data_IF_872018401797
#
_entry.id   IF_872018401797
#
_cell.length_a   1.000
_cell.length_b   1.000
_cell.length_c   1.000
_cell.angle_alpha   90.00
_cell.angle_beta   90.00
_cell.angle_gamma   90.00
#
_symmetry.space_group_name_H-M   'P 1'
#
loop_
_entity.id
_entity.type
_entity.pdbx_description
1 polymer ?
#
# COMPACT_ATOMS: atom_id res chain seq x y z
N UNK A 1 54.24 48.73 -11.17
CA UNK A 1 54.95 49.41 -10.39
C UNK A 1 55.46 50.48 -10.11
N UNK A 2 55.59 51.16 -9.12
CA UNK A 2 55.60 52.28 -8.36
C UNK A 2 54.80 52.78 -7.79
N UNK A 3 55.11 53.29 -6.89
CA UNK A 3 53.74 54.13 -5.60
C UNK A 3 53.89 55.28 -6.22
N UNK A 4 52.38 55.48 -5.88
CA UNK A 4 52.46 57.57 -5.28
C UNK A 4 51.74 57.68 -4.18
N UNK A 5 52.70 58.14 -3.33
CA UNK A 5 51.88 58.96 -2.00
C UNK A 5 51.28 60.39 -2.07
N UNK A 6 49.97 60.41 -1.01
CA UNK A 6 49.92 61.56 -0.46
C UNK A 6 48.90 61.45 0.98
N UNK A 7 49.35 61.91 1.85
CA UNK A 7 48.90 62.18 3.14
C UNK A 7 48.18 63.51 2.96
N UNK A 8 47.02 64.06 3.95
CA UNK A 8 46.60 63.93 5.74
C UNK A 8 45.27 64.29 5.66
N UNK A 9 44.36 63.94 6.97
CA UNK A 9 43.86 64.94 7.50
C UNK A 9 43.07 64.07 8.78
N UNK A 10 43.87 64.64 9.52
CA UNK A 10 43.05 64.10 11.30
C UNK A 10 41.17 65.00 11.35
N UNK A 11 40.89 64.25 12.11
CA UNK A 11 40.18 64.33 13.67
C UNK A 11 39.34 63.31 13.82
N UNK A 12 38.63 63.61 15.58
CA UNK A 12 39.36 62.82 16.43
C UNK A 12 38.35 61.52 16.99
N UNK A 13 39.07 61.25 17.86
CA UNK A 13 38.63 59.70 18.78
C UNK A 13 37.52 60.43 19.61
N UNK A 14 36.30 60.05 19.39
CA UNK A 14 35.04 60.40 20.15
C UNK A 14 34.98 58.80 20.83
N UNK A 15 34.95 58.71 22.07
CA UNK A 15 34.63 57.81 22.80
C UNK A 15 33.20 57.76 23.20
N UNK A 16 32.12 56.97 22.30
CA UNK A 16 30.68 56.91 22.61
C UNK A 16 30.88 55.31 23.19
N UNK A 17 30.31 55.93 24.80
CA UNK A 17 30.39 54.76 25.79
C UNK A 17 28.53 54.39 25.08
N UNK A 18 28.32 53.47 24.21
CA UNK A 18 27.02 52.78 23.90
C UNK A 18 26.54 52.12 25.39
N UNK A 19 25.62 52.53 25.92
CA UNK A 19 24.73 51.68 27.00
C UNK A 19 23.70 50.88 26.41
N UNK A 20 24.17 49.30 26.43
CA UNK A 20 23.80 48.38 25.73
C UNK A 20 22.03 48.17 26.99
N UNK A 21 20.70 48.86 26.24
CA UNK A 21 19.52 48.64 27.25
C UNK A 21 19.40 47.09 27.08
N UNK A 22 19.68 46.44 27.93
CA UNK A 22 19.07 45.16 28.59
C UNK A 22 17.60 44.90 28.51
N UNK A 23 17.44 43.96 26.92
CA UNK A 23 16.17 43.81 26.94
C UNK A 23 15.50 42.79 27.73
N UNK A 24 14.34 43.01 28.64
CA UNK A 24 13.80 42.96 30.06
C UNK A 24 13.59 41.34 29.26
N UNK A 25 13.58 40.32 30.03
CA UNK A 25 13.44 38.93 29.79
C UNK A 25 11.78 38.85 29.46
N UNK A 26 10.92 38.57 28.95
CA UNK A 26 9.72 38.53 28.78
C UNK A 26 9.19 37.47 29.48
N UNK A 27 8.54 37.62 30.34
CA UNK A 27 7.85 35.81 31.05
C UNK A 27 6.86 34.88 30.34
N UNK A 28 7.73 33.54 30.24
CA UNK A 28 7.11 32.55 30.05
C UNK A 28 5.92 32.70 29.00
N UNK A 29 6.94 32.31 27.35
CA UNK A 29 6.51 31.45 26.39
C UNK A 29 5.93 30.07 26.99
N UNK A 30 4.76 29.60 26.91
CA UNK A 30 4.41 28.04 26.92
C UNK A 30 5.22 27.61 26.11
N UNK A 31 6.46 26.37 26.79
CA UNK A 31 7.09 25.60 26.15
C UNK A 31 6.15 25.03 25.34
N UNK A 32 6.25 24.49 23.91
CA UNK A 32 5.86 23.98 22.98
C UNK A 32 6.00 22.39 23.14
N UNK A 33 5.79 21.34 24.10
CA UNK A 33 6.27 20.46 24.06
C UNK A 33 5.81 19.61 22.33
N UNK A 34 6.92 19.51 21.82
CA UNK A 34 7.07 18.73 20.47
C UNK A 34 6.32 17.51 20.44
N UNK A 35 5.30 17.36 19.60
CA UNK A 35 4.45 16.24 19.70
C UNK A 35 5.31 15.58 19.54
N UNK A 36 4.88 14.16 19.97
CA UNK A 36 5.70 12.82 19.48
C UNK A 36 5.95 12.84 18.00
N UNK A 37 7.16 12.73 17.49
CA UNK A 37 7.33 12.39 16.08
C UNK A 37 6.97 10.57 15.94
N UNK A 38 5.66 10.31 15.18
CA UNK A 38 5.65 9.23 14.88
C UNK A 38 6.52 8.45 14.17
N UNK A 39 7.95 7.72 14.99
CA UNK A 39 8.13 6.99 14.14
C UNK A 39 7.91 5.51 13.87
N UNK A 40 7.75 5.18 12.61
CA UNK A 40 7.35 3.92 11.73
C UNK A 40 7.97 2.62 12.38
N UNK A 41 7.85 2.11 12.50
CA UNK A 41 8.60 0.61 13.39
C UNK A 41 9.57 0.14 11.68
N UNK A 42 10.93 -0.17 12.26
CA UNK A 42 11.26 -0.82 11.20
C UNK A 42 10.82 -2.33 10.98
N UNK A 43 11.23 -2.46 9.33
CA UNK A 43 11.32 -3.97 9.33
C UNK A 43 11.67 -4.40 8.37
N UNK A 44 11.61 -5.92 8.51
CA UNK A 44 12.21 -6.85 7.45
C UNK A 44 11.46 -6.84 5.92
N UNK A 45 10.32 -6.41 5.92
CA UNK A 45 9.54 -6.68 4.56
C UNK A 45 10.44 -6.01 3.47
N UNK A 46 9.98 -6.59 2.02
CA UNK A 46 11.04 -6.02 0.94
C UNK A 46 10.21 -4.66 0.64
N UNK A 47 8.58 -4.41 0.57
CA UNK A 47 7.70 -3.37 0.70
C UNK A 47 6.49 -3.82 1.40
N UNK A 48 5.92 -2.88 1.50
CA UNK A 48 5.01 -2.78 2.45
C UNK A 48 3.56 -1.40 2.48
N UNK A 49 2.70 -1.21 2.59
CA UNK A 49 1.93 -0.10 2.96
C UNK A 49 1.24 -0.38 4.14
N UNK A 50 0.55 0.81 4.97
CA UNK A 50 -0.41 0.37 6.16
C UNK A 50 -1.02 2.30 6.07
N UNK A 51 -2.29 1.78 6.11
CA UNK A 51 -3.38 3.05 5.73
C UNK A 51 -4.04 2.98 6.76
N UNK A 52 -4.64 3.84 7.42
CA UNK A 52 -5.96 4.14 7.80
C UNK A 52 -7.06 4.00 6.97
N UNK A 53 -8.00 3.38 6.98
CA UNK A 53 -8.98 3.47 6.22
C UNK A 53 -10.09 4.53 6.52
N UNK A 54 -10.48 5.04 7.25
CA UNK A 54 -11.51 6.57 8.08
C UNK A 54 -10.68 7.57 7.55
N UNK A 55 -9.24 7.47 7.61
CA UNK A 55 -8.93 9.11 7.71
C UNK A 55 -7.93 8.84 6.24
N UNK A 56 -7.52 8.36 5.59
CA UNK A 56 -7.05 7.35 4.38
C UNK A 56 -5.71 8.48 4.93
N UNK A 57 -4.99 8.03 6.03
CA UNK A 57 -3.27 8.63 6.34
C UNK A 57 -2.75 7.12 6.39
N UNK A 58 -1.93 7.21 5.52
CA UNK A 58 -0.48 6.65 5.06
C UNK A 58 -0.14 6.61 7.04
N UNK A 59 0.04 5.46 7.60
CA UNK A 59 0.92 4.89 8.63
C UNK A 59 1.71 4.81 8.91
N UNK A 60 2.61 4.26 7.49
CA UNK A 60 3.65 3.37 7.54
C UNK A 60 3.65 2.92 6.05
N UNK A 61 4.64 2.69 5.22
CA UNK A 61 5.21 2.79 3.63
C UNK A 61 6.92 2.72 3.62
N UNK A 62 6.56 1.81 2.62
CA UNK A 62 8.06 0.61 1.83
C UNK A 62 7.80 0.70 0.45
N UNK A 63 8.93 1.11 -0.19
CA UNK A 63 8.92 0.53 -1.48
C UNK A 63 7.09 0.70 -2.41
N UNK A 64 6.57 1.40 -1.92
CA UNK A 64 5.36 1.07 -2.39
C UNK A 64 4.65 0.90 -3.51
N UNK A 65 5.39 1.60 -4.59
CA UNK A 65 5.40 1.21 -6.10
C UNK A 65 6.67 0.44 -6.95
N UNK A 66 7.42 -0.43 -6.19
CA UNK A 66 8.38 -1.37 -6.41
C UNK A 66 7.26 -2.30 -6.84
N UNK A 67 7.28 -3.07 -8.18
CA UNK A 67 6.85 -4.10 -9.09
C UNK A 67 7.15 -5.54 -7.82
N UNK A 68 6.36 -6.68 -7.24
CA UNK A 68 6.98 -7.62 -6.57
C UNK A 68 5.79 -8.22 -6.77
N UNK A 69 6.28 -9.88 -6.68
CA UNK A 69 5.31 -10.90 -7.10
C UNK A 69 4.15 -11.02 -6.11
N UNK A 70 3.39 -10.76 -6.71
CA UNK A 70 1.78 -10.87 -5.81
C UNK A 70 1.56 -12.38 -5.17
N UNK A 71 1.96 -13.66 -5.85
CA UNK A 71 1.65 -14.63 -5.41
C UNK A 71 0.19 -14.96 -4.97
N UNK A 72 -0.20 -15.85 -4.12
CA UNK A 72 -1.60 -15.87 -3.80
C UNK A 72 -2.19 -14.71 -3.66
N UNK A 73 -1.80 -13.20 -3.39
CA UNK A 73 -2.58 -12.46 -3.52
C UNK A 73 -3.32 -11.73 -4.74
N UNK A 74 -2.71 -12.24 -5.63
CA UNK A 74 -3.54 -12.56 -7.40
C UNK A 74 -5.21 -12.85 -6.64
N UNK A 75 -5.69 -13.62 -6.17
CA UNK A 75 -6.76 -14.59 -5.82
C UNK A 75 -7.69 -13.28 -5.22
N UNK A 76 -6.99 -12.18 -4.93
CA UNK A 76 -8.17 -11.28 -4.34
C UNK A 76 -8.78 -10.73 -5.36
N UNK A 77 -8.25 -10.49 -6.55
CA UNK A 77 -8.78 -9.48 -7.82
C UNK A 77 -9.82 -10.81 -8.21
N UNK A 78 -9.44 -12.41 -8.51
CA UNK A 78 -10.58 -13.18 -8.64
C UNK A 78 -11.69 -12.54 -8.12
N UNK A 79 -11.25 -13.03 -6.71
CA UNK A 79 -12.63 -12.77 -5.32
C UNK A 79 -13.04 -11.35 -5.89
N UNK A 80 -12.24 -10.39 -6.39
CA UNK A 80 -13.48 -8.95 -6.70
C UNK A 80 -14.28 -9.00 -8.19
N UNK A 81 -13.86 -10.03 -8.55
CA UNK A 81 -14.52 -10.20 -10.17
C UNK A 81 -15.26 -10.96 -10.10
N UNK A 82 -15.60 -11.55 -9.33
CA UNK A 82 -16.20 -12.55 -8.79
C UNK A 82 -17.52 -11.71 -7.83
N UNK A 83 -17.36 -11.49 -6.97
CA UNK A 83 -18.21 -10.53 -6.01
C UNK A 83 -18.66 -9.38 -7.35
N UNK A 84 -18.23 -8.81 -7.95
CA UNK A 84 -18.54 -7.85 -8.93
C UNK A 84 -19.79 -8.33 -10.57
N UNK A 85 -19.80 -9.34 -10.85
CA UNK A 85 -20.48 -10.22 -11.02
C UNK A 85 -21.69 -11.03 -10.75
N UNK A 86 -21.11 -11.67 -9.07
CA UNK A 86 -22.89 -11.57 -8.00
C UNK A 86 -23.56 -10.16 -8.23
N UNK A 87 -23.05 -9.15 -8.13
CA UNK A 87 -23.78 -7.83 -7.78
C UNK A 87 -24.14 -7.52 -9.24
N UNK A 88 -24.20 -7.77 -9.87
CA UNK A 88 -24.54 -7.30 -11.52
C UNK A 88 -25.73 -8.78 -11.72
N UNK A 89 -25.82 -10.13 -11.33
CA UNK A 89 -26.59 -10.99 -11.39
C UNK A 89 -25.91 -12.27 -12.52
N UNK A 90 -24.57 -11.88 -12.94
CA UNK A 90 -24.17 -12.44 -14.02
C UNK A 90 -23.93 -14.00 -13.55
N UNK A 91 -23.27 -14.11 -12.08
CA UNK A 91 -23.51 -15.08 -11.51
C UNK A 91 -23.69 -15.54 -10.19
N UNK A 92 -24.45 -16.64 -9.58
CA UNK A 92 -25.27 -16.87 -8.91
C UNK A 92 -24.49 -17.56 -7.44
N UNK A 93 -25.13 -17.50 -6.02
CA UNK A 93 -24.07 -17.98 -4.91
C UNK A 93 -24.43 -19.49 -4.68
N UNK A 94 -25.27 -20.43 -5.44
CA UNK A 94 -25.83 -21.44 -5.43
C UNK A 94 -25.31 -21.89 -6.84
N UNK A 95 -25.03 -20.84 -7.73
CA UNK A 95 -24.85 -21.94 -9.01
C UNK A 95 -24.07 -23.02 -8.70
N UNK A 96 -24.09 -24.13 -9.42
CA UNK A 96 -23.09 -24.94 -9.13
C UNK A 96 -22.10 -25.11 -10.34
N UNK A 97 -21.10 -25.51 -10.27
CA UNK A 97 -19.61 -24.88 -11.46
C UNK A 97 -19.39 -26.31 -11.73
N UNK A 98 -19.13 -27.00 -12.76
CA UNK A 98 -18.33 -28.14 -12.92
C UNK A 98 -16.77 -27.95 -12.64
N UNK A 99 -16.01 -28.81 -12.18
CA UNK A 99 -14.77 -28.41 -11.72
C UNK A 99 -13.92 -28.91 -12.95
N UNK A 100 -12.78 -27.95 -13.70
CA UNK A 100 -12.33 -28.49 -15.07
C UNK A 100 -11.16 -29.17 -14.38
N UNK A 101 -10.85 -30.08 -15.70
CA UNK A 101 -9.42 -30.38 -15.02
C UNK A 101 -8.23 -30.31 -14.83
N UNK A 102 -8.12 -29.14 -15.64
CA UNK A 102 -7.29 -27.99 -15.45
C UNK A 102 -7.26 -27.48 -14.21
N UNK A 103 -8.37 -27.28 -13.40
CA UNK A 103 -8.15 -26.64 -12.11
C UNK A 103 -7.92 -27.48 -11.34
N UNK A 104 -8.00 -28.64 -11.20
CA UNK A 104 -7.79 -29.59 -10.95
C UNK A 104 -6.10 -30.29 -10.34
N UNK A 105 -5.41 -29.91 -12.16
CA UNK A 105 -4.38 -30.20 -12.44
C UNK A 105 -3.63 -29.10 -11.43
N UNK A 106 -3.77 -27.96 -11.21
CA UNK A 106 -3.16 -26.75 -10.28
C UNK A 106 -2.30 -27.75 -9.29
N UNK A 107 -1.19 -26.97 -9.17
CA UNK A 107 -0.35 -27.24 -7.71
C UNK A 107 -0.55 -26.19 -6.82
N UNK A 108 0.45 -26.38 -5.45
CA UNK A 108 -0.02 -25.74 -4.39
C UNK A 108 -1.49 -25.74 -3.76
N UNK A 109 -1.67 -24.90 -3.07
CA UNK A 109 -2.83 -25.03 -2.21
C UNK A 109 -4.09 -25.96 -2.54
N UNK A 110 -5.14 -26.12 -2.14
CA UNK A 110 -6.12 -26.67 -2.82
C UNK A 110 -7.49 -27.39 -1.83
N UNK A 111 -8.87 -27.16 -2.32
CA UNK A 111 -9.66 -28.00 -1.88
C UNK A 111 -9.99 -29.07 -1.87
N UNK A 112 -9.33 -29.89 -2.91
CA UNK A 112 -9.39 -31.02 -3.32
C UNK A 112 -10.46 -31.84 -3.76
N UNK A 113 -11.21 -30.66 -4.63
CA UNK A 113 -12.46 -31.32 -5.28
C UNK A 113 -11.62 -32.76 -6.31
N UNK A 114 -12.66 -33.44 -6.88
CA UNK A 114 -12.56 -34.03 -7.76
C UNK A 114 -13.10 -33.24 -9.97
N UNK A 115 -11.85 -33.54 -10.29
CA UNK A 115 -12.83 -33.56 -12.08
C UNK A 115 -13.91 -33.86 -11.83
N UNK A 116 -14.75 -32.74 -12.84
CA UNK A 116 -16.10 -33.71 -13.03
C UNK A 116 -17.29 -33.37 -11.59
N UNK A 117 -16.90 -33.11 -10.69
CA UNK A 117 -17.55 -32.75 -9.80
C UNK A 117 -18.47 -31.71 -9.49
N UNK A 118 -19.56 -31.13 -9.34
CA UNK A 118 -20.05 -29.59 -9.31
C UNK A 118 -19.76 -29.24 -7.77
N UNK A 119 -20.14 -27.66 -7.96
CA UNK A 119 -19.66 -27.57 -6.50
C UNK A 119 -20.19 -25.93 -6.43
N UNK A 120 -20.73 -25.31 -5.32
CA UNK A 120 -21.41 -23.85 -5.77
C UNK A 120 -20.41 -23.24 -5.74
N UNK A 121 -20.78 -22.33 -6.26
CA UNK A 121 -20.15 -20.99 -6.18
C UNK A 121 -19.94 -20.05 -4.79
N UNK A 122 -20.46 -19.97 -4.22
CA UNK A 122 -20.27 -19.52 -2.42
C UNK A 122 -19.58 -20.77 -1.78
N UNK A 123 -19.25 -21.91 -2.11
CA UNK A 123 -18.25 -23.18 -1.58
C UNK A 123 -16.82 -23.25 -2.23
N UNK A 124 -16.66 -22.94 -3.31
CA UNK A 124 -16.07 -22.62 -4.07
C UNK A 124 -14.87 -21.02 -3.95
N UNK A 125 -15.81 -20.12 -3.57
CA UNK A 125 -15.18 -18.77 -2.71
C UNK A 125 -14.74 -19.11 -1.73
N UNK A 126 -15.59 -19.32 -1.07
CA UNK A 126 -15.34 -19.75 0.87
C UNK A 126 -14.09 -20.46 0.77
N UNK A 127 -13.50 -21.34 0.02
CA UNK A 127 -12.39 -22.18 0.12
C UNK A 127 -11.26 -21.52 -0.74
N UNK A 128 -11.78 -20.86 -1.54
CA UNK A 128 -10.53 -19.91 -2.25
C UNK A 128 -10.03 -19.22 -0.97
N UNK A 129 -11.32 -17.92 -0.76
CA UNK A 129 -10.61 -17.20 0.74
C UNK A 129 -9.96 -17.52 1.63
N UNK A 130 -10.44 -19.10 2.02
CA UNK A 130 -9.87 -19.11 3.39
C UNK A 130 -8.81 -19.73 3.41
N UNK A 131 -8.54 -21.10 2.29
CA UNK A 131 -7.50 -21.97 1.83
C UNK A 131 -6.16 -21.29 0.80
N UNK A 132 -6.59 -20.19 -0.02
CA UNK A 132 -5.60 -19.77 -0.96
C UNK A 132 -6.12 -20.73 -2.16
N UNK A 133 -6.97 -21.70 -2.28
CA UNK A 133 -7.34 -22.76 -3.01
C UNK A 133 -7.56 -22.33 -4.27
N UNK A 134 -6.36 -22.94 -5.34
CA UNK A 134 -6.00 -22.47 -6.36
C UNK A 134 -7.04 -23.47 -7.50
N UNK A 135 -7.43 -25.05 -6.96
CA UNK A 135 -8.55 -25.25 -8.02
C UNK A 135 -10.06 -24.48 -8.20
N UNK A 136 -10.08 -23.68 -6.42
CA UNK A 136 -11.45 -23.16 -6.80
C UNK A 136 -11.35 -21.65 -7.30
N UNK A 137 -9.97 -21.30 -7.30
CA UNK A 137 -9.56 -19.78 -8.27
C UNK A 137 -9.68 -20.41 -9.43
N UNK A 138 -8.89 -21.42 -9.76
CA UNK A 138 -9.41 -21.15 -11.63
C UNK A 138 -10.50 -21.98 -11.89
N UNK A 139 -11.43 -22.78 -11.34
CA UNK A 139 -12.73 -23.09 -11.62
C UNK A 139 -13.73 -21.50 -11.62
N UNK A 140 -13.42 -20.64 -10.77
CA UNK A 140 -14.27 -19.44 -11.08
C UNK A 140 -13.82 -18.64 -11.73
N UNK A 141 -12.59 -18.41 -12.11
CA UNK A 141 -11.95 -17.42 -13.42
C UNK A 141 -11.92 -18.34 -14.58
N UNK A 142 -12.33 -19.32 -14.76
CA UNK A 142 -12.95 -20.24 -16.11
C UNK A 142 -14.53 -20.14 -16.20
N UNK A 143 -15.30 -19.71 -15.01
CA UNK A 143 -16.61 -19.55 -15.00
C UNK A 143 -16.94 -17.71 -15.55
N UNK A 144 -15.96 -17.13 -15.35
CA UNK A 144 -15.88 -15.50 -15.70
C UNK A 144 -15.10 -15.65 -16.78
N UNK A 145 -14.55 -16.42 -17.63
CA UNK A 145 -13.61 -16.20 -18.87
C UNK A 145 -14.51 -16.68 -19.84
N UNK A 146 -15.87 -17.54 -19.52
CA UNK A 146 -16.32 -18.12 -20.41
C UNK A 146 -15.93 -19.45 -21.15
N UNK A 147 -14.85 -20.41 -20.17
CA UNK A 147 -14.06 -20.93 -20.09
C UNK A 147 -12.67 -20.76 -20.70
N UNK A 148 -11.92 -19.37 -20.63
CA UNK A 148 -11.06 -19.03 -21.02
C UNK A 148 -10.15 -18.76 -19.79
N UNK A 149 -9.51 -18.61 -18.71
CA UNK A 149 -8.88 -17.93 -17.83
C UNK A 149 -8.22 -16.67 -18.40
N UNK A 150 -7.90 -16.60 -19.77
CA UNK A 150 -7.06 -15.47 -20.44
C UNK A 150 -7.57 -14.41 -20.26
N UNK A 151 -9.10 -14.46 -20.54
CA UNK A 151 -9.98 -13.57 -20.60
C UNK A 151 -10.31 -12.88 -19.39
N UNK A 152 -10.01 -13.18 -17.89
CA UNK A 152 -9.91 -13.08 -17.12
C UNK A 152 -8.70 -12.47 -16.81
N UNK A 153 -7.91 -12.37 -16.86
CA UNK A 153 -6.22 -11.73 -17.54
C UNK A 153 -6.25 -10.20 -17.82
N UNK A 154 -6.84 -9.70 -18.82
CA UNK A 154 -7.13 -8.98 -19.68
C UNK A 154 -7.74 -7.71 -18.97
N UNK A 155 -9.26 -7.89 -17.61
CA UNK A 155 -9.85 -7.35 -17.41
C UNK A 155 -10.01 -6.62 -16.09
#
# INVERSE_FOLDING_TARGET
>A
MTAHKILPVLLPIILGVSHATAASPAPNRPTVHAAPTLQTPETLTAAHIVIDLQSRQTLSAKNTNTPVEPAALTQLMTAYLVFKNMKSGNIQSEENLKIPESAWASEGSRMFVRPGDTVSTDKLLKGMIALCANDAALTLADRLGNGSIEILCNK
#
